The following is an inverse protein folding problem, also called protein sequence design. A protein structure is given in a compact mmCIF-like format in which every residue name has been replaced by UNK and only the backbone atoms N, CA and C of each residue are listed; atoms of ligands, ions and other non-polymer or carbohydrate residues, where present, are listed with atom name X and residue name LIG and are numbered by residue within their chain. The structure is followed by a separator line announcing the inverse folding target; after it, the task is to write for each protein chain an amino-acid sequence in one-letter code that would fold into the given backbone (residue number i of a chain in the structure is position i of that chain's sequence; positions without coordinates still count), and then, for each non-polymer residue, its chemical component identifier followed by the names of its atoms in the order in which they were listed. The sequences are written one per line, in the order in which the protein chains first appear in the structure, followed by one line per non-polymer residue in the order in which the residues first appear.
data_IF_337506305957
#
_entry.id   IF_337506305957
#
_cell.length_a   1.000
_cell.length_b   1.000
_cell.length_c   1.000
_cell.angle_alpha   90.00
_cell.angle_beta   90.00
_cell.angle_gamma   90.00
#
_symmetry.space_group_name_H-M   'P 1'
#
loop_
_entity.id
_entity.type
_entity.pdbx_description
1 polymer ?
#
# COMPACT_ATOMS: atom_id res chain seq x y z
N UNK A 1 -30.26 -3.70 -13.34
CA UNK A 1 -28.87 -3.35 -13.78
C UNK A 1 -27.19 -3.94 -13.52
N UNK A 2 -26.71 -4.49 -14.53
CA UNK A 2 -25.33 -5.08 -14.16
C UNK A 2 -24.46 -4.97 -12.83
N UNK A 3 -23.36 -5.64 -12.62
CA UNK A 3 -22.35 -5.00 -11.83
C UNK A 3 -21.35 -4.35 -12.62
N UNK A 4 -21.42 -2.78 -12.19
CA UNK A 4 -20.23 -1.52 -13.07
C UNK A 4 -18.74 -2.12 -13.09
N UNK A 5 -18.44 -3.01 -13.33
CA UNK A 5 -17.44 -3.59 -14.46
C UNK A 5 -16.08 -2.44 -13.83
N UNK A 6 -16.19 -1.75 -14.60
CA UNK A 6 -15.44 -0.14 -15.30
C UNK A 6 -14.43 0.42 -14.06
N UNK A 7 -15.17 -0.32 -13.03
CA UNK A 7 -15.19 0.70 -11.97
C UNK A 7 -14.31 -0.05 -10.29
N UNK A 8 -14.52 -1.35 -10.63
CA UNK A 8 -14.50 -2.57 -9.84
C UNK A 8 -12.66 -2.60 -9.84
N UNK A 9 -12.42 -2.89 -8.54
CA UNK A 9 -10.93 -3.53 -8.38
C UNK A 9 -10.85 -4.35 -7.79
N UNK A 10 -9.66 -5.21 -7.60
CA UNK A 10 -9.46 -6.26 -6.76
C UNK A 10 -9.40 -6.10 -5.73
N UNK A 11 -9.84 -6.52 -4.23
CA UNK A 11 -9.79 -6.01 -3.35
C UNK A 11 -11.44 -5.42 -2.65
N UNK A 12 -11.79 -5.13 -3.93
CA UNK A 12 -13.45 -4.08 -3.34
C UNK A 12 -14.52 -5.86 -3.05
N UNK A 13 -15.62 -5.27 -2.42
CA UNK A 13 -16.74 -5.98 -2.15
C UNK A 13 -17.69 -6.03 -2.56
N UNK A 14 -18.70 -6.79 -2.60
CA UNK A 14 -19.73 -7.24 -2.70
C UNK A 14 -20.57 -8.09 -1.68
N UNK A 15 -21.87 -7.39 -1.03
CA UNK A 15 -22.66 -7.92 0.19
C UNK A 15 -24.20 -8.04 -0.12
N UNK A 16 -25.34 -9.04 0.16
CA UNK A 16 -26.52 -9.12 0.21
C UNK A 16 -26.47 -10.64 0.27
N UNK A 17 -27.69 -10.56 0.83
CA UNK A 17 -28.51 -11.94 1.53
C UNK A 17 -27.38 -12.35 2.26
N UNK A 18 -26.93 -12.10 2.82
CA UNK A 18 -25.94 -12.79 4.18
C UNK A 18 -24.25 -13.40 3.52
N UNK A 19 -24.44 -13.40 2.33
CA UNK A 19 -23.36 -13.57 1.29
C UNK A 19 -21.83 -12.39 1.23
N UNK A 20 -21.32 -12.36 1.74
CA UNK A 20 -19.89 -11.08 1.47
C UNK A 20 -18.70 -11.83 0.37
N UNK A 21 -18.34 -11.06 -0.41
CA UNK A 21 -17.57 -11.25 -2.02
C UNK A 21 -16.47 -10.55 -1.87
N UNK A 22 -14.86 -10.82 -1.80
CA UNK A 22 -14.14 -10.10 -2.32
C UNK A 22 -13.54 -10.13 -3.68
N UNK A 23 -13.44 -9.49 -4.03
CA UNK A 23 -13.05 -9.24 -6.01
C UNK A 23 -11.34 -9.55 -5.87
N UNK A 24 -11.28 -10.55 -6.87
CA UNK A 24 -9.41 -11.50 -6.52
C UNK A 24 -9.25 -10.90 -8.63
N UNK A 25 -10.38 -10.80 -9.19
CA UNK A 25 -9.94 -10.63 -10.31
C UNK A 25 -11.22 -9.94 -11.45
N UNK A 26 -10.87 -8.88 -12.03
CA UNK A 26 -11.88 -8.74 -12.98
C UNK A 26 -11.57 -9.41 -14.69
N UNK A 27 -12.47 -10.03 -15.30
CA UNK A 27 -12.58 -10.90 -16.52
C UNK A 27 -11.39 -11.86 -15.76
N UNK A 28 -11.49 -12.66 -17.36
CA UNK A 28 -10.17 -13.64 -17.37
C UNK A 28 -9.39 -13.10 -18.46
N UNK A 29 -8.01 -12.92 -18.49
CA UNK A 29 -7.04 -12.61 -19.99
C UNK A 29 -7.28 -13.59 -20.21
N UNK A 30 -7.78 -13.65 -21.97
CA UNK A 30 -8.16 -14.67 -22.60
C UNK A 30 -6.52 -15.11 -23.15
N UNK A 31 -5.95 -16.64 -22.75
CA UNK A 31 -4.75 -16.79 -23.58
C UNK A 31 -4.52 -17.53 -24.85
N UNK A 32 -5.89 -17.03 -25.80
CA UNK A 32 -5.58 -17.18 -27.16
C UNK A 32 -5.84 -18.60 -27.30
N UNK A 33 -4.87 -18.90 -28.69
CA UNK A 33 -5.31 -20.90 -29.10
C UNK A 33 -3.94 -21.75 -28.14
N UNK A 34 -3.78 -21.40 -27.10
CA UNK A 34 -3.22 -22.24 -25.76
C UNK A 34 -4.31 -22.85 -24.89
N UNK A 35 -5.39 -22.10 -24.46
CA UNK A 35 -6.43 -22.27 -23.90
C UNK A 35 -6.99 -23.99 -23.90
N UNK A 36 -6.98 -24.65 -23.39
CA UNK A 36 -7.28 -25.95 -23.67
C UNK A 36 -8.83 -26.18 -24.13
N UNK A 37 -9.77 -24.98 -22.89
CA UNK A 37 -11.38 -24.59 -23.46
C UNK A 37 -11.09 -24.33 -24.82
N UNK A 38 -10.38 -23.43 -25.55
CA UNK A 38 -10.48 -22.79 -26.57
C UNK A 38 -10.12 -24.19 -28.04
N UNK A 39 -9.28 -24.97 -27.35
CA UNK A 39 -8.83 -26.27 -28.58
C UNK A 39 -9.91 -27.18 -28.84
N UNK A 40 -10.82 -26.96 -27.31
CA UNK A 40 -12.07 -28.62 -27.42
C UNK A 40 -13.67 -27.97 -28.30
N UNK A 41 -13.60 -26.54 -28.16
CA UNK A 41 -14.54 -25.37 -28.48
C UNK A 41 -14.45 -25.10 -29.51
N UNK A 42 -13.46 -24.45 -29.86
CA UNK A 42 -12.90 -23.59 -31.41
C UNK A 42 -13.44 -21.94 -30.96
N UNK A 43 -13.90 -22.10 -29.99
CA UNK A 43 -14.18 -20.39 -29.32
C UNK A 43 -14.21 -20.72 -27.53
N UNK A 44 -13.75 -19.60 -27.04
CA UNK A 44 -14.00 -19.28 -25.48
C UNK A 44 -15.25 -18.42 -25.51
N UNK A 45 -15.45 -19.54 -24.08
CA UNK A 45 -16.78 -19.57 -23.54
C UNK A 45 -16.47 -19.03 -22.27
N UNK A 46 -15.32 -18.36 -21.89
CA UNK A 46 -15.01 -17.69 -20.05
C UNK A 46 -15.69 -16.18 -21.10
N UNK A 47 -16.90 -15.85 -19.92
CA UNK A 47 -17.16 -14.31 -19.78
C UNK A 47 -16.27 -13.45 -20.02
N UNK A 48 -15.88 -12.65 -21.14
CA UNK A 48 -14.74 -11.64 -21.14
C UNK A 48 -15.21 -10.71 -20.17
N UNK A 49 -16.65 -10.70 -19.60
CA UNK A 49 -17.58 -9.40 -19.04
C UNK A 49 -17.18 -10.09 -17.29
N UNK A 50 -16.71 -9.54 -16.63
CA UNK A 50 -17.20 -10.51 -14.81
C UNK A 50 -16.35 -10.08 -14.25
N UNK A 51 -16.58 -10.50 -12.45
CA UNK A 51 -15.37 -10.47 -11.57
C UNK A 51 -15.15 -11.77 -11.24
N UNK A 52 -14.68 -12.28 -10.84
CA UNK A 52 -14.18 -13.37 -9.69
C UNK A 52 -13.71 -12.79 -8.68
N UNK A 53 -14.57 -13.44 -7.44
CA UNK A 53 -14.33 -13.02 -6.16
C UNK A 53 -14.18 -14.63 -5.28
N UNK A 54 -13.59 -13.79 -3.92
CA UNK A 54 -14.03 -15.20 -3.13
C UNK A 54 -14.60 -15.11 -2.39
N UNK A 55 -15.42 -15.93 -1.56
CA UNK A 55 -16.56 -15.78 -0.30
C UNK A 55 -15.58 -15.92 0.72
N UNK A 56 -15.88 -14.27 1.51
CA UNK A 56 -15.93 -14.15 3.00
C UNK A 56 -16.98 -14.33 3.67
N UNK A 57 -18.01 -14.47 2.91
CA UNK A 57 -18.95 -15.12 4.37
C UNK A 57 -20.02 -16.07 3.39
N UNK A 58 -20.48 -17.38 3.54
CA UNK A 58 -21.48 -18.04 2.49
C UNK A 58 -23.10 -17.35 2.94
N UNK A 59 -23.59 -17.68 2.22
CA UNK A 59 -24.96 -17.88 2.11
C UNK A 59 -25.78 -18.16 0.85
N UNK A 60 -27.11 -17.41 0.36
CA UNK A 60 -27.30 -17.99 -0.75
C UNK A 60 -28.22 -16.70 -1.70
N UNK A 61 -27.55 -16.47 -3.01
CA UNK A 61 -27.63 -15.31 -4.20
C UNK A 61 -28.65 -16.54 -5.07
N UNK A 62 -29.77 -15.86 -5.56
CA UNK A 62 -30.71 -16.28 -6.22
C UNK A 62 -30.63 -14.71 -7.79
N UNK A 63 -30.64 -15.16 -9.05
CA UNK A 63 -30.86 -14.42 -10.49
C UNK A 63 -31.76 -12.89 -10.03
N UNK A 64 -31.56 -12.11 -10.01
CA UNK A 64 -32.60 -10.39 -9.23
C UNK A 64 -32.36 -10.22 -7.78
N UNK A 65 -31.19 -10.90 -7.40
CA UNK A 65 -30.55 -10.33 -5.72
C UNK A 65 -29.87 -9.13 -6.09
N UNK A 66 -29.81 -8.31 -4.89
CA UNK A 66 -29.36 -7.10 -5.06
C UNK A 66 -28.29 -7.00 -4.58
N UNK A 67 -26.93 -6.50 -4.77
CA UNK A 67 -25.83 -6.95 -3.95
C UNK A 67 -24.95 -5.01 -3.45
N UNK A 68 -24.81 -4.69 -2.40
CA UNK A 68 -24.16 -3.73 -1.69
C UNK A 68 -22.60 -4.15 -2.72
N UNK A 69 -22.16 -2.75 -3.49
CA UNK A 69 -20.84 -2.72 -3.95
C UNK A 69 -20.13 -1.91 -2.87
N UNK A 70 -18.84 -2.07 -2.04
CA UNK A 70 -18.18 -1.09 -1.17
C UNK A 70 -16.88 -1.35 -1.97
N UNK A 71 -16.68 -0.42 -2.27
CA UNK A 71 -14.79 -0.29 -2.81
C UNK A 71 -14.11 -0.53 -1.34
N UNK A 72 -12.48 -1.24 -1.68
CA UNK A 72 -11.71 -0.70 -0.30
C UNK A 72 -10.84 0.42 -0.99
N UNK A 73 -11.03 1.03 0.53
CA UNK A 73 -10.59 2.02 1.19
C UNK A 73 -9.15 1.51 1.77
N UNK A 74 -8.01 1.90 1.15
CA UNK A 74 -6.71 1.67 1.48
C UNK A 74 -5.93 2.46 2.45
N UNK A 75 -5.84 1.94 3.65
CA UNK A 75 -5.51 3.41 4.87
C UNK A 75 -3.92 3.61 4.83
N UNK A 76 -3.82 4.69 4.62
CA UNK A 76 -2.18 5.34 5.40
C UNK A 76 -1.84 6.35 6.69
N UNK A 77 -0.99 5.80 7.24
CA UNK A 77 -0.70 6.61 8.04
C UNK A 77 0.82 7.20 7.94
N UNK A 78 0.73 8.72 8.10
CA UNK A 78 2.00 9.21 7.61
C UNK A 78 3.01 9.72 9.48
N UNK A 79 3.70 9.45 9.43
CA UNK A 79 4.28 9.95 10.87
C UNK A 79 5.58 10.36 10.37
N UNK A 80 5.89 12.40 11.04
CA UNK A 80 6.75 12.71 10.92
C UNK A 80 7.53 12.62 12.50
N UNK A 81 8.87 12.52 12.16
CA UNK A 81 9.61 12.55 13.20
C UNK A 81 10.27 13.75 13.23
N UNK A 82 10.12 14.65 14.10
CA UNK A 82 10.96 15.25 14.38
C UNK A 82 10.64 16.98 15.84
N UNK A 83 11.59 16.85 16.89
CA UNK A 83 12.14 17.31 17.61
C UNK A 83 11.76 19.01 17.33
N UNK A 84 11.88 19.82 16.30
CA UNK A 84 12.04 20.75 16.04
C UNK A 84 10.76 21.11 15.40
N UNK A 85 10.25 20.09 14.12
CA UNK A 85 8.40 20.99 13.87
C UNK A 85 7.76 20.04 14.70
N UNK A 86 7.64 19.54 16.02
CA UNK A 86 6.95 19.56 16.49
C UNK A 86 6.88 20.43 18.15
N UNK A 87 8.26 20.60 18.13
CA UNK A 87 8.14 21.92 19.18
C UNK A 87 7.80 23.83 17.85
N UNK A 88 7.24 23.50 16.92
CA UNK A 88 7.27 24.67 16.23
C UNK A 88 8.33 25.81 15.92
N UNK A 89 9.27 25.31 16.02
CA UNK A 89 10.66 25.90 15.41
C UNK A 89 10.41 25.89 13.75
N UNK A 90 9.98 25.05 13.63
CA UNK A 90 9.35 25.30 12.05
C UNK A 90 8.23 24.12 11.60
N UNK A 91 7.90 24.45 10.26
CA UNK A 91 6.31 23.57 9.94
C UNK A 91 7.02 22.31 8.85
N UNK A 92 6.38 21.20 9.73
CA UNK A 92 6.64 20.14 8.66
C UNK A 92 6.27 20.24 7.33
N UNK A 93 6.82 19.97 6.24
CA UNK A 93 6.52 20.13 5.07
C UNK A 93 6.70 18.60 4.14
N UNK A 94 7.62 17.62 5.03
CA UNK A 94 7.68 16.30 4.35
C UNK A 94 6.21 15.40 4.64
N UNK A 95 5.80 15.43 5.85
CA UNK A 95 4.32 14.55 6.04
C UNK A 95 3.76 15.20 4.92
N UNK A 96 2.67 16.76 4.88
CA UNK A 96 2.35 16.80 3.80
C UNK A 96 2.64 16.22 2.62
N UNK A 97 3.95 16.45 1.98
CA UNK A 97 4.43 16.29 0.95
C UNK A 97 4.41 14.74 -0.13
N UNK A 98 4.25 13.74 1.68
CA UNK A 98 4.21 12.39 1.46
C UNK A 98 2.41 11.98 0.60
N UNK A 99 1.56 13.09 2.07
CA UNK A 99 0.25 12.68 1.62
C UNK A 99 -0.01 13.30 -0.21
N UNK A 100 0.26 14.47 -0.67
CA UNK A 100 0.08 15.08 -1.56
C UNK A 100 0.62 13.77 -2.80
N UNK A 101 2.04 13.22 -2.73
CA UNK A 101 2.18 12.42 -3.60
C UNK A 101 1.54 10.68 -3.73
N UNK A 102 1.09 10.57 -2.72
CA UNK A 102 -0.36 9.17 -1.86
C UNK A 102 -1.97 9.91 -3.21
N UNK A 103 -2.17 11.17 -2.95
CA UNK A 103 -3.44 11.48 -3.60
C UNK A 103 -2.86 11.76 -4.93
N UNK A 104 -2.09 12.16 -5.13
CA UNK A 104 -1.93 12.30 -6.80
C UNK A 104 -1.80 10.71 -7.61
N UNK A 105 -0.80 10.25 -6.96
CA UNK A 105 -0.99 8.57 -7.43
C UNK A 105 -2.20 7.72 -7.72
N UNK A 106 -3.21 7.86 -6.44
CA UNK A 106 -4.06 6.94 -6.22
C UNK A 106 -5.31 7.41 -7.25
N UNK A 107 -5.06 9.15 -7.57
CA UNK A 107 -6.07 9.75 -8.26
C UNK A 107 -6.41 9.22 -9.36
N UNK A 108 -5.42 8.64 -9.87
CA UNK A 108 -5.13 7.98 -11.36
C UNK A 108 -5.47 6.57 -10.83
N UNK A 109 -5.75 5.90 -10.29
CA UNK A 109 -5.99 4.49 -10.15
C UNK A 109 -6.96 3.90 -9.64
N UNK A 110 -8.27 5.05 -9.23
CA UNK A 110 -9.30 4.62 -8.90
C UNK A 110 -9.52 3.83 -7.47
N UNK A 111 -8.49 3.55 -6.93
CA UNK A 111 -8.05 3.07 -5.75
C UNK A 111 -8.93 4.20 -4.67
N UNK A 112 -9.38 3.76 -3.86
CA UNK A 112 -9.96 4.98 -2.67
C UNK A 112 -8.99 4.67 -1.53
N UNK A 113 -8.27 5.83 -0.89
CA UNK A 113 -7.64 6.08 0.09
C UNK A 113 -7.93 6.70 1.28
N UNK A 114 -7.42 6.83 2.64
CA UNK A 114 -7.84 7.33 3.54
C UNK A 114 -6.36 7.90 4.10
N UNK A 115 -5.95 8.79 4.12
CA UNK A 115 -4.85 9.28 4.72
C UNK A 115 -4.66 10.05 6.15
N UNK A 116 -4.26 9.38 7.09
CA UNK A 116 -3.94 10.11 8.52
C UNK A 116 -2.26 10.66 8.58
N UNK A 117 -2.57 11.55 9.74
CA UNK A 117 -0.73 11.97 9.61
C UNK A 117 -0.73 12.28 11.00
N UNK A 118 0.44 12.05 11.29
CA UNK A 118 0.43 12.14 12.81
C UNK A 118 2.58 12.97 13.01
N UNK A 119 2.55 13.84 13.91
CA UNK A 119 3.85 14.32 13.97
C UNK A 119 3.99 14.42 15.49
N UNK A 120 5.42 13.44 15.72
CA UNK A 120 5.91 13.33 17.42
C UNK A 120 7.23 13.93 17.59
N UNK A 121 7.66 14.17 18.43
CA UNK A 121 9.03 14.42 18.72
C UNK A 121 10.16 12.94 18.13
N UNK A 122 11.43 12.82 17.98
CA UNK A 122 12.18 12.13 18.05
C UNK A 122 11.88 10.98 19.30
N UNK A 123 11.35 10.10 19.40
CA UNK A 123 10.81 9.65 20.39
C UNK A 123 10.97 8.26 19.94
N UNK A 124 11.51 7.42 20.66
CA UNK A 124 11.74 5.54 20.12
C UNK A 124 10.17 5.02 20.63
N UNK A 125 9.36 5.25 21.70
CA UNK A 125 8.31 4.47 22.25
C UNK A 125 6.94 5.29 21.64
N UNK A 126 7.47 6.98 21.46
CA UNK A 126 5.93 7.11 20.73
C UNK A 126 5.76 6.58 19.65
N UNK A 127 6.89 6.51 19.00
CA UNK A 127 6.95 5.71 17.57
C UNK A 127 6.90 4.31 17.58
N UNK A 128 7.18 3.63 18.54
CA UNK A 128 6.84 2.07 18.32
C UNK A 128 5.12 1.85 18.20
N UNK A 129 5.06 3.01 19.79
CA UNK A 129 3.25 2.94 20.28
C UNK A 129 2.37 3.15 19.26
N UNK A 130 2.88 4.19 18.40
CA UNK A 130 2.06 5.18 17.13
C UNK A 130 2.28 3.38 15.73
N UNK A 131 3.14 3.18 15.80
CA UNK A 131 3.41 2.15 15.06
C UNK A 131 2.38 0.72 15.45
N UNK A 132 2.61 0.02 16.25
CA UNK A 132 1.40 -1.39 17.24
C UNK A 132 0.18 -0.86 17.03
N UNK A 133 -0.36 0.75 17.46
CA UNK A 133 -1.45 0.68 17.13
C UNK A 133 -1.82 0.96 15.71
N UNK A 134 -1.08 1.42 15.12
CA UNK A 134 -1.82 1.22 13.21
C UNK A 134 -1.78 0.14 12.87
N UNK A 135 -0.89 -0.94 13.41
CA UNK A 135 -1.11 -2.45 13.33
C UNK A 135 -2.57 -3.01 13.67
N UNK A 136 -2.76 -2.47 15.12
CA UNK A 136 -4.05 -3.23 15.62
C UNK A 136 -5.14 -2.55 15.10
N UNK A 137 -5.34 -0.89 14.60
CA UNK A 137 -5.97 -0.63 14.20
C UNK A 137 -6.44 -1.12 12.17
N UNK A 138 -5.47 -1.91 11.90
CA UNK A 138 -5.40 -2.14 9.98
C UNK A 138 -4.99 -1.31 9.20
N UNK A 139 -4.14 -0.85 9.74
CA UNK A 139 -3.49 0.24 8.66
C UNK A 139 -3.21 -0.71 7.97
N UNK A 140 -3.32 -0.46 6.41
CA UNK A 140 -2.34 -1.09 5.06
C UNK A 140 -1.12 -0.42 5.29
N UNK A 141 -1.17 0.97 5.16
CA UNK A 141 0.54 1.43 5.39
C UNK A 141 1.15 2.47 6.15
N UNK A 142 2.11 2.23 6.96
CA UNK A 142 3.00 3.18 7.61
C UNK A 142 3.71 3.77 6.59
N UNK A 143 3.85 5.30 6.81
CA UNK A 143 5.22 5.65 6.02
C UNK A 143 5.08 6.79 7.56
N UNK A 144 6.98 6.52 7.56
CA UNK A 144 7.54 7.25 8.71
C UNK A 144 8.27 8.09 7.75
N UNK A 145 8.54 9.80 7.78
CA UNK A 145 9.65 10.79 7.63
C UNK A 145 10.45 11.34 8.50
N UNK A 146 12.16 11.33 8.26
CA UNK A 146 12.86 11.98 9.65
C UNK A 146 13.39 10.53 10.42
N UNK A 147 14.71 10.86 11.08
CA UNK A 147 15.66 9.83 12.05
C UNK A 147 15.98 8.67 11.70
N UNK A 148 16.23 8.60 10.18
CA UNK A 148 16.91 7.73 9.46
C UNK A 148 18.47 7.92 9.36
N UNK A 149 19.38 8.93 9.44
CA UNK A 149 20.55 8.84 9.58
C UNK A 149 21.39 8.47 10.38
N UNK A 150 22.41 9.05 10.55
CA UNK A 150 23.47 8.03 11.84
C UNK A 150 23.56 8.74 12.75
N UNK A 151 22.98 9.81 13.23
CA UNK A 151 23.30 10.64 14.17
C UNK A 151 22.44 10.03 15.35
N UNK A 152 22.81 10.45 16.56
CA UNK A 152 22.28 10.02 18.13
C UNK A 152 21.03 9.91 18.05
N UNK A 153 20.45 10.78 17.36
CA UNK A 153 19.34 11.24 17.72
C UNK A 153 17.82 10.60 16.60
N UNK A 154 19.14 9.69 15.41
CA UNK A 154 18.35 9.47 14.25
C UNK A 154 17.67 7.63 14.69
N UNK A 155 17.11 7.63 15.48
CA UNK A 155 16.16 6.58 15.91
C UNK A 155 15.10 5.76 15.58
N UNK A 156 14.78 6.46 14.01
CA UNK A 156 13.51 5.70 13.21
C UNK A 156 13.92 4.39 12.67
N UNK A 157 14.88 4.05 12.44
CA UNK A 157 15.29 2.74 11.42
C UNK A 157 15.29 1.78 12.99
N UNK A 158 16.11 1.95 14.06
CA UNK A 158 16.43 1.03 15.35
C UNK A 158 15.11 0.67 16.30
N UNK A 159 14.19 1.79 15.66
CA UNK A 159 12.64 1.16 16.45
C UNK A 159 11.74 0.90 15.38
N UNK A 160 11.83 0.95 14.42
CA UNK A 160 10.93 0.31 13.28
C UNK A 160 11.50 -1.13 12.92
N UNK A 161 12.83 -1.45 12.56
CA UNK A 161 13.44 -2.82 12.19
C UNK A 161 12.91 -3.76 12.48
N UNK A 162 13.04 -4.19 14.21
CA UNK A 162 12.60 -4.45 14.83
C UNK A 162 11.06 -5.47 15.35
N UNK A 163 10.14 -4.08 14.66
CA UNK A 163 8.50 -4.85 14.06
C UNK A 163 8.31 -5.35 13.08
N UNK A 164 9.22 -5.20 12.29
CA UNK A 164 9.14 -5.86 10.78
C UNK A 164 9.22 -7.49 10.88
N UNK A 165 8.39 -8.04 10.70
CA UNK A 165 8.42 -9.78 10.62
C UNK A 165 9.22 -9.94 9.40
N UNK A 166 9.01 -9.30 7.97
CA UNK A 166 9.74 -9.39 6.81
C UNK A 166 10.41 -8.09 5.93
N UNK A 167 11.78 -8.00 6.29
CA UNK A 167 12.46 -7.05 5.40
C UNK A 167 11.75 -7.36 3.50
N UNK A 168 11.93 -6.29 3.41
CA UNK A 168 12.13 -5.83 1.53
C UNK A 168 13.39 -5.18 1.18
N UNK A 169 14.75 -5.60 1.87
CA UNK A 169 15.81 -4.67 1.08
C UNK A 169 15.77 -3.95 0.27
N UNK A 170 15.71 -4.73 -1.07
CA UNK A 170 15.54 -4.64 -2.39
C UNK A 170 15.04 -3.06 -2.85
N UNK A 171 14.12 -2.86 -1.85
CA UNK A 171 13.05 -1.50 -2.36
C UNK A 171 14.17 -0.25 -1.85
N UNK A 172 14.67 -0.27 -0.65
CA UNK A 172 15.48 0.78 -0.34
C UNK A 172 17.00 0.63 -0.93
N UNK A 173 17.47 -0.42 -0.84
CA UNK A 173 19.12 -0.87 -2.23
C UNK A 173 18.86 0.00 -3.46
N UNK A 174 17.60 -0.31 -4.18
CA UNK A 174 17.27 0.85 -5.49
C UNK A 174 17.33 1.88 -5.31
N UNK A 175 16.43 2.54 -4.36
CA UNK A 175 16.81 3.59 -4.02
C UNK A 175 17.59 4.47 -3.90
N UNK A 176 18.50 4.22 -2.97
CA UNK A 176 20.01 4.46 -2.65
C UNK A 176 21.31 4.58 -3.67
N UNK A 177 21.17 3.57 -4.91
CA UNK A 177 21.55 3.17 -5.72
C UNK A 177 21.24 3.81 -6.85
N UNK A 178 20.02 4.58 -7.19
CA UNK A 178 19.53 5.27 -7.74
C UNK A 178 20.11 6.79 -7.72
N UNK A 179 19.87 6.98 -6.41
CA UNK A 179 20.07 8.71 -6.21
C UNK A 179 21.67 9.21 -5.82
N UNK A 180 22.08 7.70 -5.13
CA UNK A 180 23.29 7.51 -4.52
C UNK A 180 24.62 8.42 -5.60
N UNK A 181 24.39 7.97 -6.71
CA UNK A 181 25.54 8.20 -7.81
C UNK A 181 25.69 9.84 -8.04
N UNK A 182 24.57 10.56 -7.92
CA UNK A 182 24.56 11.72 -7.95
C UNK A 182 24.41 12.62 -6.96
N UNK A 183 23.96 11.91 -5.64
CA UNK A 183 24.53 13.01 -4.16
C UNK A 183 24.45 11.55 -3.83
N UNK A 184 25.88 11.80 -3.02
CA UNK A 184 26.41 10.38 -2.69
C UNK A 184 26.21 10.53 -0.99
N UNK A 185 25.56 11.62 -0.34
CA UNK A 185 24.40 11.24 0.48
C UNK A 185 23.50 10.46 0.75
N UNK A 186 22.55 10.26 -0.07
CA UNK A 186 21.64 9.45 0.26
C UNK A 186 22.61 8.24 0.42
N UNK A 187 23.13 7.58 0.14
CA UNK A 187 23.74 6.36 0.42
C UNK A 187 23.97 5.94 1.58
N UNK A 188 23.94 7.21 2.87
CA UNK A 188 24.50 7.09 4.43
C UNK A 188 22.62 6.47 4.89
N UNK A 189 21.87 7.06 4.30
CA UNK A 189 20.02 6.48 4.76
C UNK A 189 20.18 5.38 5.38
N UNK A 190 19.77 5.06 6.20
CA UNK A 190 19.26 3.92 6.93
C UNK A 190 18.03 3.25 6.76
N UNK A 191 17.14 3.48 6.28
CA UNK A 191 15.88 3.76 5.60
C UNK A 191 15.77 1.97 4.98
N UNK A 192 14.50 1.51 5.69
CA UNK A 192 14.10 0.08 5.73
C UNK A 192 12.81 -0.10 5.41
N UNK A 193 12.29 -0.75 3.93
CA UNK A 193 11.00 -1.26 4.03
C UNK A 193 10.89 -2.94 3.98
N UNK A 194 9.35 -2.69 4.77
CA UNK A 194 9.39 -4.40 5.51
C UNK A 194 7.55 -4.20 5.60
N UNK A 195 7.53 -5.68 6.25
CA UNK A 195 5.77 -5.75 6.55
C UNK A 195 5.65 -6.23 8.09
N UNK A 196 4.67 -6.14 8.49
CA UNK A 196 4.49 -7.00 9.84
C UNK A 196 2.99 -7.24 9.61
N UNK A 197 2.40 -8.22 9.76
CA UNK A 197 1.14 -8.81 9.78
C UNK A 197 0.36 -8.35 8.33
N UNK A 198 -0.46 -7.56 8.07
CA UNK A 198 -0.90 -6.74 6.99
C UNK A 198 -0.50 -5.56 6.89
N UNK A 199 0.54 -4.47 7.44
CA UNK A 199 0.73 -3.77 7.35
C UNK A 199 2.09 -3.75 6.61
N UNK A 200 1.99 -2.66 5.86
CA UNK A 200 3.43 -2.29 5.34
C UNK A 200 4.22 -1.22 6.01
N UNK A 201 5.81 -1.12 6.14
CA UNK A 201 6.09 -0.07 6.82
C UNK A 201 7.36 0.23 5.77
N UNK A 202 7.59 1.81 5.94
CA UNK A 202 8.67 2.33 4.89
C UNK A 202 9.21 3.33 6.25
N UNK A 203 10.33 3.80 5.49
CA UNK A 203 10.64 5.03 6.77
C UNK A 203 11.67 5.60 5.27
N UNK A 204 11.48 7.04 5.41
CA UNK A 204 12.06 8.02 5.01
C UNK A 204 12.87 9.17 5.05
N UNK A 205 13.59 9.60 4.50
CA UNK A 205 14.65 10.50 5.11
C UNK A 205 13.48 11.99 5.32
N UNK A 206 14.11 12.97 6.45
CA UNK A 206 13.32 14.37 6.85
C UNK A 206 12.99 15.03 5.48
N UNK A 207 13.89 15.31 4.52
CA UNK A 207 13.81 16.26 3.34
C UNK A 207 12.76 16.37 2.22
N UNK A 208 11.92 16.98 2.20
CA UNK A 208 10.95 17.34 0.99
C UNK A 208 11.44 16.80 -0.39
N UNK A 209 12.83 16.63 -0.37
CA UNK A 209 14.04 16.31 -1.53
C UNK A 209 13.84 15.02 -1.56
N UNK A 210 14.12 13.89 -0.79
CA UNK A 210 14.35 12.72 -0.44
C UNK A 210 12.89 12.25 -0.35
N UNK A 211 11.72 13.00 0.22
CA UNK A 211 10.31 12.44 -0.21
C UNK A 211 10.32 12.30 -1.69
N UNK A 212 10.31 13.45 -2.55
CA UNK A 212 10.67 13.40 -4.20
C UNK A 212 11.70 12.05 -4.72
N UNK A 213 12.23 12.15 -4.35
CA UNK A 213 13.33 11.24 -4.61
C UNK A 213 12.48 9.36 -4.02
N UNK A 214 12.12 9.03 -2.94
CA UNK A 214 11.95 7.82 -2.29
C UNK A 214 10.23 7.35 -3.04
N UNK A 215 9.14 8.33 -2.40
CA UNK A 215 8.18 8.06 -3.07
C UNK A 215 7.66 7.28 -3.95
N UNK A 216 8.11 7.70 -5.57
CA UNK A 216 7.98 7.77 -6.96
C UNK A 216 8.41 6.17 -6.59
N UNK A 217 9.95 5.86 -6.19
CA UNK A 217 10.20 4.38 -6.73
C UNK A 217 9.30 3.36 -5.18
N UNK A 218 9.13 3.71 -4.12
CA UNK A 218 7.94 2.90 -3.78
C UNK A 218 6.58 2.51 -4.30
N UNK A 219 6.05 4.06 -4.81
CA UNK A 219 4.74 3.71 -5.65
C UNK A 219 4.80 2.30 -6.83
N UNK A 220 5.46 2.49 -7.06
CA UNK A 220 5.93 1.69 -8.40
C UNK A 220 5.75 -0.10 -8.19
N UNK A 221 6.18 -0.18 -6.95
CA UNK A 221 6.25 -1.91 -6.39
C UNK A 221 5.12 -2.04 -5.87
N UNK A 222 4.31 -0.61 -5.16
CA UNK A 222 3.34 -0.74 -3.93
C UNK A 222 1.57 -1.91 -4.28
N UNK A 223 1.56 -1.39 -5.80
CA UNK A 223 0.09 -2.22 -6.08
C UNK A 223 0.15 -4.15 -6.35
N UNK A 224 1.67 -4.57 -7.03
CA UNK A 224 2.08 -5.95 -6.87
C UNK A 224 2.26 -6.17 -5.10
N UNK A 225 2.72 -5.58 -4.23
CA UNK A 225 2.96 -5.58 -2.75
C UNK A 225 1.51 -5.75 -2.16
N UNK A 226 0.32 -5.24 -2.71
CA UNK A 226 -0.52 -5.22 -2.10
C UNK A 226 -1.08 -6.59 -2.45
N UNK A 227 -1.36 -6.74 -3.78
CA UNK A 227 -1.62 -8.15 -4.44
C UNK A 227 -0.87 -9.87 -3.74
N UNK A 228 0.69 -9.23 -3.93
CA UNK A 228 1.07 -10.45 -3.54
C UNK A 228 0.72 -10.74 -1.60
N UNK A 229 0.55 -9.72 -0.94
CA UNK A 229 0.25 -9.52 0.66
C UNK A 229 -1.07 -10.35 0.75
N UNK A 230 -2.14 -10.09 -0.27
CA UNK A 230 -3.53 -10.76 -0.22
C UNK A 230 -4.22 -11.95 -1.20
N UNK A 231 -2.80 -12.40 -1.62
CA UNK A 231 -3.14 -13.82 -2.62
C UNK A 231 -3.76 -13.91 -3.91
N UNK A 232 -3.69 -12.66 -4.77
CA UNK A 232 -4.22 -11.86 -5.94
C UNK A 232 -2.95 -12.40 -6.51
N UNK A 233 -3.71 -13.55 -7.32
CA UNK A 233 -2.75 -13.62 -8.99
C UNK A 233 -3.13 -12.91 -9.79
N UNK A 234 -1.67 -11.81 -10.25
CA UNK A 234 -2.03 -11.04 -11.13
C UNK A 234 -1.16 -11.49 -12.55
N UNK A 235 -0.59 -12.57 -12.51
CA UNK A 235 0.36 -13.66 -13.78
C UNK A 235 -0.58 -14.59 -14.23
#
# INVERSE_FOLDING_TARGET
EGVELVNTLPLDRFSGNGVELEVTQIGKKCHGTACAIYTEVGNCVMPKEGIFARVLKTGVLAPGDVLIYSPRVFRFLIITLSDRAYSGEYTDRSGPRVADLLNSHFQNTHRKIQIESLLIPDDSDALKKAVVEAIGNKIDVVITTGGTGVGERDITVDTIKPLLQKEIPGIMENIRMKYGAANPMALLSRSVAGITGNTFVYTLPGSVKAINEYMPEILKTLEHLIYMRYGIDTH
#
